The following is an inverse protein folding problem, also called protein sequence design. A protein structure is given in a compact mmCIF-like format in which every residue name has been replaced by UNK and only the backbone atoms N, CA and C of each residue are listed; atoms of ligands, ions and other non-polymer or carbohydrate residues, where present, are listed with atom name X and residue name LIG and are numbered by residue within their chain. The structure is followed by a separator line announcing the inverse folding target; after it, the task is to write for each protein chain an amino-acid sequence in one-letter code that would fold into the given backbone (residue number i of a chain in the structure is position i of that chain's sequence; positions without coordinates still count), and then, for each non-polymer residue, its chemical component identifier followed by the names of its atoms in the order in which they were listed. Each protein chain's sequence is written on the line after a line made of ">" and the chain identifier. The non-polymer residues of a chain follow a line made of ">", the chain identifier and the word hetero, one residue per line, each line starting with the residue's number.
data_IF_934638720933
#
_entry.id   IF_934638720933
#
_cell.length_a   1.000
_cell.length_b   1.000
_cell.length_c   1.000
_cell.angle_alpha   90.00
_cell.angle_beta   90.00
_cell.angle_gamma   90.00
#
_symmetry.space_group_name_H-M   'P 1'
#
loop_
_entity.id
_entity.type
_entity.pdbx_description
1 polymer ?
#
# COMPACT_ATOMS: atom_id res chain seq x y z
N UNK A 1 -28.83 20.99 0.10
CA UNK A 1 -27.43 21.88 0.88
C UNK A 1 -26.43 21.02 0.11
N UNK A 2 -25.50 21.57 -0.41
CA UNK A 2 -24.42 20.95 -1.51
C UNK A 2 -23.81 19.80 -0.57
N UNK A 3 -23.62 19.14 -1.78
CA UNK A 3 -23.45 17.33 -1.28
C UNK A 3 -21.62 17.75 -0.76
N UNK A 4 -21.74 17.69 0.27
CA UNK A 4 -20.19 17.82 0.55
C UNK A 4 -18.82 16.60 0.00
N UNK A 5 -18.09 17.40 -0.61
CA UNK A 5 -17.28 16.66 -1.21
C UNK A 5 -16.69 15.32 -0.97
N UNK A 6 -16.57 14.00 -1.35
CA UNK A 6 -15.86 13.27 -0.74
C UNK A 6 -14.62 12.95 -0.57
N UNK A 7 -14.12 12.59 0.79
CA UNK A 7 -13.06 12.46 1.38
C UNK A 7 -12.29 11.43 1.48
N UNK A 8 -10.71 11.22 1.26
CA UNK A 8 -9.99 10.28 1.46
C UNK A 8 -8.80 10.75 2.21
N UNK A 9 -8.07 9.80 2.98
CA UNK A 9 -7.09 9.99 3.83
C UNK A 9 -5.83 9.29 3.44
N UNK A 10 -4.51 9.41 3.55
CA UNK A 10 -3.50 8.50 2.54
C UNK A 10 -2.50 8.04 3.52
N UNK A 11 -2.09 7.72 3.63
CA UNK A 11 -0.95 7.24 4.71
C UNK A 11 0.49 6.96 3.61
N UNK A 12 1.74 7.22 3.00
CA UNK A 12 2.66 7.26 2.84
C UNK A 12 2.31 8.15 1.32
N UNK A 13 1.73 9.62 1.92
CA UNK A 13 1.48 10.17 1.02
C UNK A 13 2.55 11.29 -0.02
N UNK A 14 3.65 11.34 0.70
CA UNK A 14 5.46 12.15 -0.14
C UNK A 14 5.75 11.86 -1.02
N UNK A 15 5.14 10.76 -1.05
CA UNK A 15 5.71 10.22 -2.63
C UNK A 15 4.79 8.68 -3.38
N UNK A 16 5.34 8.23 -4.45
CA UNK A 16 5.08 7.38 -4.85
C UNK A 16 3.34 6.80 -4.97
N UNK A 17 3.23 5.99 -5.02
CA UNK A 17 1.41 5.73 -5.07
C UNK A 17 0.91 6.41 -4.22
N UNK A 18 0.97 6.74 -2.87
CA UNK A 18 0.66 7.87 -2.03
C UNK A 18 0.18 9.05 -2.76
N UNK A 19 0.95 9.38 -3.19
CA UNK A 19 1.00 10.55 -3.63
C UNK A 19 0.32 10.92 -5.34
N UNK A 20 0.47 9.84 -6.28
CA UNK A 20 -0.14 9.56 -7.34
C UNK A 20 -1.33 9.48 -6.84
N UNK A 21 -2.54 8.76 -6.36
CA UNK A 21 -3.59 8.82 -5.86
C UNK A 21 -4.05 9.52 -5.01
N UNK A 22 -3.33 10.57 -4.50
CA UNK A 22 -3.79 11.81 -3.86
C UNK A 22 -4.32 12.42 -4.98
N UNK A 23 -3.10 12.95 -5.89
CA UNK A 23 -3.46 13.51 -7.10
C UNK A 23 -4.02 13.12 -8.22
N UNK A 24 -4.63 12.21 -8.52
CA UNK A 24 -6.05 11.73 -9.32
C UNK A 24 -7.13 11.71 -8.38
N UNK A 25 -7.29 11.49 -6.93
CA UNK A 25 -8.34 11.64 -6.12
C UNK A 25 -8.64 13.14 -6.19
N UNK A 26 -7.79 14.38 -6.10
CA UNK A 26 -8.25 15.63 -5.86
C UNK A 26 -8.28 16.03 -7.09
N UNK A 27 -7.99 15.49 -8.58
CA UNK A 27 -8.57 15.80 -9.85
C UNK A 27 -10.11 15.54 -10.30
N UNK A 28 -10.20 14.38 -9.26
CA UNK A 28 -11.80 13.93 -9.27
C UNK A 28 -12.86 14.74 -8.32
N UNK A 29 -12.08 15.63 -8.01
CA UNK A 29 -12.70 16.83 -6.91
C UNK A 29 -13.34 16.50 -5.62
N UNK A 30 -12.28 15.28 -4.50
CA UNK A 30 -11.79 14.39 -3.96
C UNK A 30 -11.62 15.35 -2.83
N UNK A 31 -11.76 15.69 -1.75
CA UNK A 31 -10.85 16.02 -0.45
C UNK A 31 -10.12 15.73 0.07
N UNK A 32 -8.85 16.16 0.01
CA UNK A 32 -7.46 14.92 0.31
C UNK A 32 -7.01 15.30 1.49
N UNK A 33 -6.19 14.04 1.83
CA UNK A 33 -5.51 14.38 3.64
C UNK A 33 -4.41 13.58 3.25
N UNK A 34 -3.23 14.23 3.56
CA UNK A 34 -1.87 13.29 2.78
C UNK A 34 -1.08 13.02 4.25
N UNK A 35 -0.67 12.02 4.59
CA UNK A 35 0.04 11.54 6.10
C UNK A 35 1.25 10.77 5.81
N UNK A 36 2.21 11.42 5.93
CA UNK A 36 3.82 11.12 6.13
C UNK A 36 4.95 11.07 6.98
N UNK A 37 5.77 10.50 7.20
CA UNK A 37 7.35 10.65 8.08
C UNK A 37 7.55 11.65 7.67
N UNK A 38 7.60 12.12 6.49
CA UNK A 38 8.06 12.80 5.54
C UNK A 38 7.82 14.30 5.57
N UNK A 39 8.36 15.06 6.34
CA UNK A 39 7.40 16.13 6.32
C UNK A 39 7.58 17.48 4.86
N UNK A 40 8.61 17.50 4.44
CA UNK A 40 8.99 17.93 3.30
C UNK A 40 8.11 17.51 2.21
N UNK A 41 8.56 15.61 2.15
CA UNK A 41 7.63 15.66 0.93
C UNK A 41 6.28 15.50 0.88
N UNK A 42 5.71 16.11 1.86
CA UNK A 42 3.85 16.03 1.98
C UNK A 42 3.97 17.74 1.65
N UNK A 43 4.50 18.97 2.16
CA UNK A 43 4.47 19.97 1.74
C UNK A 43 4.84 20.46 0.04
N UNK A 44 5.83 19.14 -0.81
CA UNK A 44 5.98 19.30 -1.98
C UNK A 44 4.95 18.55 -2.82
N UNK A 45 4.23 17.50 -2.03
CA UNK A 45 3.40 17.22 -2.66
C UNK A 45 1.55 17.90 -2.86
N UNK A 46 1.54 18.92 -1.59
CA UNK A 46 -0.02 19.42 -0.84
C UNK A 46 0.60 20.71 -2.18
N UNK A 47 1.46 21.26 -2.19
CA UNK A 47 1.72 22.33 -3.47
C UNK A 47 1.29 22.30 -4.65
N UNK A 48 0.57 20.89 -5.12
CA UNK A 48 -0.14 20.83 -5.92
C UNK A 48 -0.97 20.21 -6.17
N UNK A 49 -1.86 20.59 -4.83
CA UNK A 49 -3.06 19.64 -4.70
C UNK A 49 -4.00 20.97 -3.99
N UNK A 50 -4.58 21.63 -4.66
CA UNK A 50 -5.70 22.75 -3.95
C UNK A 50 -6.51 22.45 -2.86
N UNK A 51 -5.79 22.92 -1.55
CA UNK A 51 -6.71 22.73 -0.24
C UNK A 51 -6.26 21.26 -0.39
N UNK A 52 -5.38 20.13 0.08
CA UNK A 52 -5.08 19.20 0.71
C UNK A 52 -4.42 19.47 2.03
N UNK A 53 -4.85 18.80 2.78
CA UNK A 53 -4.62 18.80 4.49
C UNK A 53 -3.00 17.89 4.14
N UNK A 54 -2.28 18.50 5.26
CA UNK A 54 -1.26 17.43 5.43
C UNK A 54 -1.06 17.13 7.14
N UNK A 55 -0.65 15.83 7.12
CA UNK A 55 -0.32 15.39 8.69
C UNK A 55 0.97 14.79 8.87
N UNK A 56 1.90 15.69 9.21
CA UNK A 56 3.18 14.67 9.77
C UNK A 56 3.12 13.32 10.75
N UNK A 57 2.65 12.27 10.55
CA UNK A 57 2.31 11.60 11.53
C UNK A 57 3.44 9.64 11.27
N UNK A 58 3.71 9.34 12.11
CA UNK A 58 4.01 7.85 11.63
C UNK A 58 3.09 7.02 12.07
N UNK A 59 2.90 5.86 11.27
CA UNK A 59 1.45 5.02 11.82
C UNK A 59 1.72 4.27 12.37
N UNK A 60 2.73 4.01 13.37
CA UNK A 60 2.98 3.43 14.27
C UNK A 60 2.50 3.83 15.92
N UNK A 61 2.38 5.47 15.23
CA UNK A 61 1.88 6.27 16.37
C UNK A 61 0.40 6.06 16.46
N UNK A 62 -0.38 5.65 17.88
CA UNK A 62 -2.19 5.45 17.97
C UNK A 62 -2.60 6.80 17.64
N UNK A 63 -1.82 7.69 18.80
CA UNK A 63 -2.63 8.76 19.29
C UNK A 63 -2.38 9.84 17.75
N UNK A 64 -1.51 9.74 17.22
CA UNK A 64 -1.31 10.43 16.09
C UNK A 64 -1.98 10.05 14.90
N UNK A 65 -2.54 8.87 14.84
CA UNK A 65 -3.67 8.51 13.91
C UNK A 65 -5.26 9.04 14.48
N UNK A 66 -5.24 9.05 15.61
CA UNK A 66 -6.37 9.61 15.75
C UNK A 66 -7.08 11.20 16.00
N UNK A 67 -5.19 11.47 15.88
CA UNK A 67 -5.72 12.97 16.40
C UNK A 67 -5.48 13.72 14.65
N UNK A 68 -5.05 13.34 13.98
CA UNK A 68 -4.83 13.53 12.15
C UNK A 68 -6.40 13.37 11.42
N UNK A 69 -7.22 12.27 12.16
CA UNK A 69 -8.44 11.84 11.60
C UNK A 69 -9.69 12.49 12.01
N UNK A 70 -9.34 13.08 13.78
CA UNK A 70 -10.45 13.28 13.97
C UNK A 70 -10.11 15.37 13.18
N UNK A 71 -8.96 15.75 13.25
CA UNK A 71 -8.59 17.32 12.46
C UNK A 71 -9.20 16.91 10.89
N UNK A 72 -9.10 15.94 10.43
CA UNK A 72 -8.89 15.90 8.80
C UNK A 72 -10.68 15.48 8.41
N UNK A 73 -11.68 14.67 9.67
CA UNK A 73 -12.36 15.15 9.61
C UNK A 73 -13.73 16.27 9.79
N UNK A 74 -13.15 16.37 11.05
CA UNK A 74 -13.66 17.83 11.18
C UNK A 74 -15.56 17.25 12.22
N UNK A 75 -15.30 15.83 12.21
CA UNK A 75 -16.89 15.04 12.60
C UNK A 75 -17.32 14.31 11.74
N UNK A 76 -16.89 15.12 10.64
CA UNK A 76 -17.97 14.89 9.02
C UNK A 76 -17.61 13.51 8.33
N UNK A 77 -17.42 13.16 7.10
CA UNK A 77 -17.71 12.36 6.26
C UNK A 77 -15.98 11.51 5.99
N UNK A 78 -15.65 10.35 5.62
CA UNK A 78 -14.43 9.43 5.71
C UNK A 78 -14.83 8.28 4.29
N UNK A 79 -14.85 8.92 3.41
CA UNK A 79 -15.18 7.81 2.19
C UNK A 79 -14.62 6.82 1.92
N UNK A 80 -13.30 7.18 2.29
CA UNK A 80 -11.34 6.34 1.68
C UNK A 80 -10.64 6.70 3.02
N UNK A 81 -10.40 5.19 3.66
CA UNK A 81 -8.99 4.84 4.11
C UNK A 81 -7.89 4.43 3.27
N UNK A 82 -6.32 4.76 3.28
CA UNK A 82 -5.68 4.00 2.13
C UNK A 82 -4.68 4.09 3.18
N UNK A 83 -4.17 2.79 4.00
CA UNK A 83 -3.48 2.05 4.35
C UNK A 83 -2.40 2.12 3.01
N UNK A 84 -1.31 2.91 3.00
CA UNK A 84 -0.42 3.00 1.61
C UNK A 84 0.91 2.90 1.97
N UNK A 85 1.54 3.11 3.37
CA UNK A 85 2.48 3.99 4.04
C UNK A 85 3.25 2.11 4.49
N UNK A 86 4.71 2.49 3.66
CA UNK A 86 5.24 1.37 3.73
C UNK A 86 6.89 0.96 3.63
N UNK A 87 7.29 0.30 3.88
CA UNK A 87 8.68 -0.08 3.54
C UNK A 87 9.31 -0.97 3.00
N UNK A 88 10.38 -1.32 2.34
CA UNK A 88 11.23 -2.45 1.45
C UNK A 88 12.24 -2.78 2.41
N UNK A 89 12.61 -3.82 2.94
CA UNK A 89 13.81 -4.18 3.74
C UNK A 89 13.86 -5.92 2.99
N UNK A 90 15.47 -5.63 1.95
CA UNK A 90 15.65 -7.41 1.39
C UNK A 90 16.98 -7.56 2.47
N UNK A 91 16.96 -8.60 2.04
CA UNK A 91 18.55 -9.55 2.54
C UNK A 91 18.25 -10.90 2.27
N UNK A 92 19.10 -12.10 2.93
CA UNK A 92 19.05 -13.47 3.76
C UNK A 92 18.84 -13.05 4.86
N UNK A 93 17.30 -13.92 4.80
CA UNK A 93 16.79 -13.74 6.41
C UNK A 93 17.89 -14.00 7.26
N UNK A 94 18.79 -14.72 7.46
CA UNK A 94 19.99 -15.49 7.97
C UNK A 94 20.71 -14.00 8.44
N UNK A 95 21.23 -12.92 7.34
CA UNK A 95 21.77 -11.82 7.72
C UNK A 95 21.35 -10.83 8.22
N UNK A 96 19.82 -10.69 8.13
CA UNK A 96 18.87 -9.42 8.29
C UNK A 96 19.40 -8.98 10.10
N UNK A 97 19.62 -7.68 9.98
CA UNK A 97 19.21 -7.08 11.08
C UNK A 97 17.81 -6.87 11.66
N UNK A 98 17.69 -7.47 12.98
CA UNK A 98 16.82 -7.49 13.66
C UNK A 98 15.91 -5.87 13.89
N UNK A 99 16.72 -4.92 13.78
CA UNK A 99 16.40 -3.78 13.93
C UNK A 99 15.11 -3.49 12.42
N UNK A 100 15.76 -3.57 11.64
CA UNK A 100 15.10 -3.98 10.59
C UNK A 100 13.95 -4.37 9.97
N UNK A 101 14.02 -5.94 10.77
CA UNK A 101 13.02 -6.43 10.44
C UNK A 101 11.71 -6.26 11.55
N UNK A 102 12.25 -5.84 12.62
CA UNK A 102 11.02 -4.92 13.40
C UNK A 102 10.30 -3.96 13.00
N UNK A 103 11.39 -2.88 12.24
CA UNK A 103 10.83 -2.27 11.33
C UNK A 103 10.04 -2.17 10.34
N UNK A 104 10.53 -2.81 9.49
CA UNK A 104 9.16 -3.91 8.74
C UNK A 104 8.01 -4.05 9.37
N UNK A 105 7.74 -4.90 10.04
CA UNK A 105 6.89 -5.42 10.69
C UNK A 105 5.78 -4.46 11.37
N UNK A 106 6.73 -3.44 12.11
CA UNK A 106 5.73 -2.25 13.06
C UNK A 106 5.43 -1.41 11.76
N UNK A 107 5.68 -1.11 10.83
CA UNK A 107 5.43 -0.22 9.75
C UNK A 107 4.07 -1.14 8.96
N UNK A 108 4.75 -1.83 8.36
CA UNK A 108 3.66 -2.83 6.94
C UNK A 108 2.68 -3.41 7.55
N UNK A 109 2.64 -3.76 8.60
CA UNK A 109 1.71 -4.43 8.70
C UNK A 109 0.97 -3.88 10.95
N UNK A 110 1.74 -3.21 11.56
CA UNK A 110 1.02 -2.78 12.63
C UNK A 110 0.56 -1.29 12.11
N UNK A 111 0.64 -0.77 11.31
CA UNK A 111 0.52 0.66 10.93
C UNK A 111 -0.76 0.17 10.35
N UNK A 112 -0.79 -0.73 9.13
CA UNK A 112 -2.37 -1.24 8.77
C UNK A 112 -2.98 -1.64 9.28
N UNK A 113 -2.81 -2.40 10.13
CA UNK A 113 -3.88 -2.57 11.91
C UNK A 113 -4.35 -1.36 12.73
N UNK A 114 -3.55 -0.59 12.77
CA UNK A 114 -3.84 0.97 13.78
C UNK A 114 -4.75 1.66 12.50
N UNK A 115 -4.19 1.72 11.51
CA UNK A 115 -5.06 2.89 10.87
C UNK A 115 -6.85 1.90 10.78
N UNK A 116 -6.83 0.85 10.15
CA UNK A 116 -8.00 -0.43 10.24
C UNK A 116 -8.62 -0.18 11.31
N UNK A 117 -8.23 -0.33 12.42
CA UNK A 117 -8.55 -0.13 13.80
C UNK A 117 -9.57 0.97 14.00
N UNK A 118 -8.23 1.71 14.52
CA UNK A 118 -8.87 3.34 14.28
C UNK A 118 -9.48 3.71 13.53
N UNK A 119 -9.54 3.55 12.00
CA UNK A 119 -10.05 4.28 11.06
C UNK A 119 -11.62 3.49 10.98
N UNK A 120 -12.16 2.39 11.44
CA UNK A 120 -13.17 1.64 11.35
C UNK A 120 -14.48 2.53 12.02
N UNK A 121 -13.94 3.78 13.04
CA UNK A 121 -15.04 4.21 13.38
C UNK A 121 -15.51 5.83 12.92
N UNK A 122 -14.52 6.09 11.97
CA UNK A 122 -15.05 7.14 10.98
C UNK A 122 -15.27 6.39 9.77
N UNK A 123 -14.97 6.03 9.23
CA UNK A 123 -15.97 4.68 7.79
C UNK A 123 -17.12 4.28 8.27
N UNK A 124 -17.32 3.85 9.60
CA UNK A 124 -18.43 3.68 9.80
C UNK A 124 -20.12 4.72 9.88
N UNK A 125 -19.01 6.50 10.14
CA UNK A 125 -20.40 7.20 10.18
C UNK A 125 -20.61 7.28 8.63
N UNK A 126 -19.93 6.61 7.37
CA UNK A 126 -20.41 7.16 5.83
C UNK A 126 -20.49 5.79 5.34
N UNK A 127 -21.81 5.97 4.67
CA UNK A 127 -22.26 4.75 4.30
C UNK A 127 -21.40 4.13 2.93
N UNK A 128 -21.74 3.17 2.41
CA UNK A 128 -20.18 2.64 1.17
C UNK A 128 -19.33 3.40 1.39
N UNK A 129 -18.32 3.37 2.65
CA UNK A 129 -16.73 3.82 2.78
C UNK A 129 -16.24 2.82 2.29
N UNK A 130 -15.08 3.14 2.50
CA UNK A 130 -13.62 1.90 2.25
C UNK A 130 -12.65 2.17 2.64
N UNK A 131 -11.76 0.96 3.24
CA UNK A 131 -10.73 0.97 3.83
C UNK A 131 -9.93 0.38 2.71
N UNK A 132 -9.15 0.89 2.04
CA UNK A 132 -8.22 0.47 0.88
C UNK A 132 -6.72 -0.24 1.61
N UNK A 133 -6.32 -0.80 1.28
CA UNK A 133 -4.94 -1.50 1.00
C UNK A 133 -4.02 -1.83 0.55
N UNK A 134 -2.46 -1.26 0.96
CA UNK A 134 -1.25 -1.57 -0.55
C UNK A 134 -1.20 -2.76 -0.02
N UNK A 135 -1.25 -4.38 -0.25
CA UNK A 135 -0.73 -5.91 -0.51
C UNK A 135 1.05 -5.45 -1.59
N UNK A 136 0.39 -6.44 -2.11
CA UNK A 136 1.97 -6.84 -2.98
C UNK A 136 1.62 -7.65 -4.04
N UNK A 137 2.26 -8.06 -4.98
CA UNK A 137 2.54 -9.34 -5.52
C UNK A 137 3.37 -10.16 -4.29
N UNK A 138 4.26 -10.02 -3.75
CA UNK A 138 5.00 -10.75 -3.15
C UNK A 138 4.07 -11.06 -2.00
N UNK A 139 2.36 -11.29 -2.11
CA UNK A 139 1.19 -11.48 -0.80
C UNK A 139 0.59 -12.36 -2.29
N UNK A 140 1.20 -12.85 -3.10
CA UNK A 140 1.27 -13.84 -3.76
C UNK A 140 1.67 -15.16 -3.58
N UNK A 141 3.21 -14.86 -3.87
CA UNK A 141 4.08 -16.25 -3.23
C UNK A 141 5.29 -15.44 -2.88
N UNK A 142 5.32 -15.60 -1.90
CA UNK A 142 6.78 -15.09 -1.06
C UNK A 142 8.14 -15.64 -1.84
N UNK A 143 8.68 -14.14 -2.27
CA UNK A 143 10.38 -13.74 -2.54
C UNK A 143 10.93 -13.89 -1.96
N UNK A 144 12.36 -14.52 -2.56
CA UNK A 144 13.55 -15.40 -1.91
C UNK A 144 14.24 -13.79 -1.65
N UNK A 145 14.64 -13.88 -0.52
CA UNK A 145 15.54 -12.27 -0.01
C UNK A 145 14.23 -10.66 0.33
N UNK A 146 13.31 -11.39 0.85
CA UNK A 146 12.16 -10.41 0.85
C UNK A 146 11.30 -10.98 1.94
N UNK A 147 12.11 -12.48 2.96
CA UNK A 147 11.25 -12.78 3.60
C UNK A 147 9.97 -12.06 4.44
N UNK A 148 10.46 -11.41 5.31
CA UNK A 148 9.77 -10.52 6.34
C UNK A 148 8.77 -9.59 5.36
N UNK A 149 9.10 -8.68 4.48
CA UNK A 149 8.51 -8.19 3.21
C UNK A 149 7.47 -8.74 2.88
N UNK A 150 7.44 -10.35 2.26
CA UNK A 150 6.46 -10.62 1.94
C UNK A 150 5.33 -11.40 3.04
N UNK A 151 6.13 -12.12 4.45
CA UNK A 151 4.99 -11.73 5.58
C UNK A 151 4.23 -11.19 5.90
N UNK A 152 4.85 -9.78 5.85
CA UNK A 152 3.57 -8.28 6.23
C UNK A 152 2.85 -8.11 5.24
N UNK A 153 3.35 -8.01 3.84
CA UNK A 153 2.21 -8.41 2.68
C UNK A 153 0.94 -9.32 2.39
N UNK A 154 1.20 -10.46 2.76
CA UNK A 154 0.79 -11.82 3.09
C UNK A 154 -0.30 -11.82 4.66
N UNK A 155 0.19 -10.88 5.40
CA UNK A 155 -0.62 -10.69 6.18
C UNK A 155 -1.42 -9.32 6.37
N UNK A 156 -0.94 -8.41 5.40
CA UNK A 156 -2.16 -7.39 4.89
C UNK A 156 -2.90 -7.67 4.44
N UNK A 157 -3.10 -8.53 3.27
CA UNK A 157 -3.56 -9.13 2.82
C UNK A 157 -5.15 -10.14 3.19
N UNK A 158 -4.42 -10.88 4.09
CA UNK A 158 -5.56 -11.77 4.66
C UNK A 158 -6.00 -11.13 5.83
N UNK A 159 -5.75 -10.00 6.55
CA UNK A 159 -6.24 -8.62 6.93
C UNK A 159 -7.69 -7.85 5.98
N UNK A 160 -7.43 -7.33 5.18
CA UNK A 160 -8.05 -7.01 4.49
C UNK A 160 -9.26 -8.29 3.81
N UNK A 161 -9.04 -9.40 3.80
CA UNK A 161 -9.83 -10.66 3.59
C UNK A 161 -11.33 -10.77 4.25
N UNK A 162 -10.15 -10.88 6.05
CA UNK A 162 -11.08 -10.88 7.05
C UNK A 162 -11.85 -9.70 7.69
N UNK A 163 -11.82 -8.37 6.77
CA UNK A 163 -12.84 -7.63 7.71
C UNK A 163 -13.41 -7.07 6.47
N UNK A 164 -13.11 -7.53 5.34
CA UNK A 164 -14.57 -7.43 4.45
C UNK A 164 -15.91 -8.53 5.06
N UNK A 165 -15.52 -9.39 4.84
CA UNK A 165 -16.90 -10.19 5.75
C UNK A 165 -17.17 -9.63 7.26
N UNK A 166 -16.28 -9.05 8.44
CA UNK A 166 -16.41 -8.07 9.41
C UNK A 166 -17.19 -7.23 9.66
N UNK A 167 -16.79 -6.35 7.88
CA UNK A 167 -17.52 -4.75 8.32
C UNK A 167 -18.55 -4.77 7.35
N UNK A 168 -18.94 -5.75 6.40
CA UNK A 168 -20.07 -6.01 5.80
C UNK A 168 -20.94 -5.52 6.39
N UNK A 169 -21.46 -6.09 7.34
CA UNK A 169 -22.69 -5.66 8.09
C UNK A 169 -22.95 -3.71 8.45
N UNK A 170 -21.41 -3.13 8.84
CA UNK A 170 -21.56 -1.67 9.14
C UNK A 170 -21.54 -0.87 7.48
N UNK A 171 -21.76 -1.96 6.59
CA UNK A 171 -21.73 -0.76 5.01
C UNK A 171 -20.43 -0.51 4.64
N UNK A 172 -19.13 -0.66 5.22
CA UNK A 172 -17.54 -0.72 4.78
C UNK A 172 -17.34 -1.63 4.00
N UNK A 173 -16.86 -1.49 2.43
CA UNK A 173 -15.72 -1.93 2.07
C UNK A 173 -14.53 -2.30 2.34
N UNK A 174 -13.89 -3.25 2.54
CA UNK A 174 -12.32 -3.20 2.51
C UNK A 174 -11.77 -4.28 0.97
N UNK A 175 -10.62 -3.37 0.54
CA UNK A 175 -10.16 -3.59 -0.60
C UNK A 175 -8.36 -3.72 -0.70
N UNK A 176 -7.84 -4.29 -1.68
CA UNK A 176 -6.81 -4.03 -1.57
C UNK A 176 -6.34 -3.80 -2.92
N UNK A 177 -4.98 -2.99 -3.29
CA UNK A 177 -4.03 -3.06 -4.47
C UNK A 177 -3.03 -4.03 -4.49
N UNK A 178 -2.65 -4.94 -5.34
CA UNK A 178 -1.80 -5.97 -5.36
C UNK A 178 -0.61 -5.58 -6.30
N UNK A 179 -0.02 -5.02 -6.01
CA UNK A 179 1.08 -3.80 -7.30
C UNK A 179 2.50 -4.90 -7.32
N UNK A 180 3.04 -4.88 -8.46
CA UNK A 180 4.27 -5.86 -8.40
C UNK A 180 5.22 -4.75 -8.44
N UNK A 181 6.39 -4.60 -9.59
CA UNK A 181 7.36 -3.45 -9.28
C UNK A 181 6.83 -2.17 -9.91
N UNK A 182 6.61 -1.20 -9.51
CA UNK A 182 6.35 0.02 -9.37
C UNK A 182 7.62 0.86 -9.57
N UNK A 183 7.24 2.24 -10.17
CA UNK A 183 8.29 3.07 -10.82
C UNK A 183 8.28 4.43 -9.40
N UNK A 184 8.97 3.55 -8.21
CA UNK A 184 8.74 4.93 -7.19
C UNK A 184 10.14 4.78 -6.43
N UNK A 185 10.29 5.52 -5.60
CA UNK A 185 11.65 5.09 -4.96
C UNK A 185 11.85 4.08 -4.02
N UNK A 186 10.51 3.51 -3.66
CA UNK A 186 10.98 1.96 -3.11
C UNK A 186 11.97 1.47 -4.04
N UNK A 187 12.14 1.28 -5.07
CA UNK A 187 13.19 0.67 -6.15
C UNK A 187 14.51 1.48 -6.22
N UNK A 188 14.95 2.54 -5.77
CA UNK A 188 16.07 2.94 -5.86
C UNK A 188 17.06 2.32 -4.21
N UNK A 189 16.49 1.77 -3.43
CA UNK A 189 17.20 1.02 -2.85
C UNK A 189 17.65 -0.12 -2.80
N UNK A 190 18.91 -0.89 -2.33
CA UNK A 190 19.69 -1.77 -2.47
C UNK A 190 19.44 -3.07 -2.49
N UNK A 191 19.50 -4.16 -3.82
CA UNK A 191 18.88 -5.00 -4.06
C UNK A 191 19.56 -6.18 -2.51
N UNK A 192 18.87 -7.07 -2.05
CA UNK A 192 19.53 -7.26 -0.88
C UNK A 192 20.91 -8.68 -1.14
N UNK A 193 21.70 -7.80 -0.40
CA UNK A 193 23.09 -8.45 -0.45
C UNK A 193 23.93 -8.26 -1.85
N UNK A 194 23.77 -6.75 -2.63
CA UNK A 194 24.34 -6.21 -4.04
C UNK A 194 24.33 -5.17 -3.62
N UNK A 195 25.63 -4.71 -4.19
CA UNK A 195 25.71 -2.85 -4.95
C UNK A 195 24.34 -2.35 -6.13
N UNK A 196 23.89 -3.33 -6.27
CA UNK A 196 22.62 -2.53 -7.14
C UNK A 196 21.40 -2.67 -7.15
N UNK A 197 20.65 -1.41 -7.53
CA UNK A 197 19.37 -1.43 -6.92
C UNK A 197 18.14 -2.32 -7.10
N UNK A 198 17.16 -2.28 -6.47
CA UNK A 198 16.57 -3.19 -7.05
C UNK A 198 15.41 -2.31 -8.34
N UNK A 199 15.52 -1.70 -9.09
CA UNK A 199 15.22 -1.21 -10.04
C UNK A 199 16.02 -1.47 -11.08
N UNK A 200 17.54 -1.74 -11.04
CA UNK A 200 17.91 -2.18 -12.24
C UNK A 200 18.35 -3.90 -12.30
N UNK A 201 18.08 -4.49 -11.02
CA UNK A 201 17.92 -5.92 -10.99
C UNK A 201 16.37 -6.06 -11.88
N UNK A 202 15.53 -5.44 -11.51
CA UNK A 202 13.92 -5.70 -11.97
C UNK A 202 14.12 -5.48 -13.97
N UNK A 203 14.61 -4.45 -14.37
CA UNK A 203 15.42 -4.18 -15.98
C UNK A 203 16.01 -5.17 -16.39
N UNK A 204 17.29 -5.69 -15.64
CA UNK A 204 17.96 -6.77 -16.21
C UNK A 204 16.67 -8.17 -16.15
N UNK A 205 16.37 -8.64 -15.77
CA UNK A 205 15.41 -9.86 -15.24
C UNK A 205 13.97 -9.45 -16.49
N UNK A 206 14.43 -8.15 -17.53
CA UNK A 206 13.18 -8.11 -18.08
C UNK A 206 11.78 -8.22 -17.61
N UNK A 207 11.40 -7.61 -16.30
CA UNK A 207 10.41 -7.44 -15.83
C UNK A 207 9.84 -6.15 -15.99
N UNK A 208 8.75 -6.08 -15.47
CA UNK A 208 7.64 -4.77 -16.21
C UNK A 208 7.55 -3.96 -14.76
N UNK A 209 8.17 -2.67 -15.39
CA UNK A 209 7.92 -1.61 -14.40
C UNK A 209 7.02 -1.03 -14.61
N UNK A 210 6.10 -0.95 -13.48
CA UNK A 210 4.26 -0.58 -14.08
C UNK A 210 4.56 1.19 -13.49
N UNK A 211 3.85 1.72 -14.35
CA UNK A 211 4.18 3.44 -13.79
C UNK A 211 3.14 3.72 -12.61
N UNK A 212 3.25 4.70 -12.19
CA UNK A 212 2.72 4.78 -10.49
C UNK A 212 1.41 5.78 -10.83
N UNK A 213 1.08 5.75 -12.12
CA UNK A 213 -0.26 6.75 -12.26
C UNK A 213 -1.42 5.22 -12.49
N UNK A 214 -0.69 4.22 -13.29
CA UNK A 214 -1.43 2.62 -13.44
C UNK A 214 -2.27 2.26 -12.75
N UNK A 215 -1.13 2.09 -11.20
CA UNK A 215 -1.67 2.04 -9.71
C UNK A 215 -2.53 2.84 -8.92
N UNK A 216 -2.60 4.23 -9.19
CA UNK A 216 -3.56 5.24 -9.11
C UNK A 216 -4.85 5.27 -8.96
N UNK A 217 -4.99 4.78 -10.78
CA UNK A 217 -6.01 4.28 -11.23
C UNK A 217 -6.80 3.14 -10.70
N UNK A 218 -5.80 1.66 -10.55
CA UNK A 218 -6.10 0.61 -9.70
C UNK A 218 -6.63 0.95 -8.23
N UNK A 219 -6.47 1.79 -7.88
CA UNK A 219 -6.87 1.85 -6.48
C UNK A 219 -8.14 2.69 -6.67
N UNK A 220 -8.60 3.75 -7.46
CA UNK A 220 -9.42 4.03 -8.45
C UNK A 220 -10.48 3.35 -7.97
N UNK A 221 -10.19 2.29 -9.18
CA UNK A 221 -10.94 1.15 -9.70
C UNK A 221 -11.43 0.35 -8.60
N UNK A 222 -10.27 -0.10 -7.23
CA UNK A 222 -10.60 -0.63 -6.81
C UNK A 222 -11.73 -0.29 -4.97
N UNK A 223 -11.58 0.72 -5.17
CA UNK A 223 -12.59 1.75 -4.22
C UNK A 223 -14.26 1.91 -5.02
N UNK A 224 -13.93 1.77 -5.91
CA UNK A 224 -15.41 1.74 -7.05
C UNK A 224 -16.21 0.18 -7.36
N UNK A 225 -15.07 -0.64 -7.45
CA UNK A 225 -15.38 -2.40 -7.77
C UNK A 225 -16.05 -2.82 -6.59
N UNK A 226 -16.13 -4.01 -6.99
CA UNK A 226 -16.56 -5.08 -6.01
C UNK A 226 -15.59 -5.92 -5.62
N UNK A 227 -14.54 -6.25 -6.40
CA UNK A 227 -13.31 -7.27 -6.12
C UNK A 227 -12.66 -6.61 -4.68
N UNK A 228 -12.42 -7.59 -4.41
CA UNK A 228 -11.43 -7.63 -2.94
C UNK A 228 -10.20 -7.24 -2.96
N UNK A 229 -9.33 -8.08 -4.46
CA UNK A 229 -8.21 -8.08 -4.31
C UNK A 229 -8.14 -7.31 -6.02
N UNK A 230 -7.24 -5.92 -6.27
CA UNK A 230 -7.12 -5.37 -7.46
C UNK A 230 -5.47 -5.42 -7.92
N UNK A 231 -5.67 -6.56 -8.65
CA UNK A 231 -4.11 -7.14 -9.36
C UNK A 231 -3.72 -5.83 -10.41
N UNK A 232 -2.13 -5.44 -10.24
CA UNK A 232 -1.83 -4.17 -10.90
C UNK A 232 -0.44 -4.66 -11.12
N UNK A 233 0.05 -4.68 -12.57
CA UNK A 233 0.39 -4.73 -14.13
C UNK A 233 0.87 -6.54 -14.40
N UNK A 234 1.01 -6.58 -15.39
CA UNK A 234 1.15 -8.19 -15.97
C UNK A 234 1.76 -8.96 -15.32
N UNK A 235 2.99 -8.77 -14.41
CA UNK A 235 3.80 -9.76 -13.41
C UNK A 235 2.66 -10.11 -12.48
N UNK A 236 2.25 -9.41 -11.56
CA UNK A 236 1.12 -9.33 -10.60
C UNK A 236 0.04 -10.14 -10.96
N UNK A 237 -0.44 -10.47 -12.20
CA UNK A 237 -1.85 -11.30 -13.02
C UNK A 237 -1.30 -12.67 -13.16
N UNK A 238 0.07 -12.51 -13.78
CA UNK A 238 1.01 -13.91 -14.43
C UNK A 238 1.07 -14.30 -13.00
N UNK A 239 1.65 -14.17 -11.98
CA UNK A 239 1.56 -14.30 -10.63
C UNK A 239 0.68 -15.09 -10.11
N UNK A 240 -0.05 -14.79 -10.08
CA UNK A 240 -1.72 -14.72 -9.60
C UNK A 240 -2.40 -16.57 -10.29
N UNK A 241 -2.21 -15.98 -11.62
CA UNK A 241 -2.43 -17.48 -12.44
C UNK A 241 -1.94 -18.65 -12.05
N UNK A 242 -0.53 -18.29 -12.27
CA UNK A 242 0.48 -19.78 -11.98
C UNK A 242 0.70 -20.03 -10.59
N UNK A 243 0.10 -19.60 -9.25
CA UNK A 243 0.02 -19.69 -8.11
C UNK A 243 -1.23 -20.58 -7.77
N UNK A 244 -2.29 -20.12 -8.65
CA UNK A 244 -3.44 -21.09 -8.47
C UNK A 244 -3.30 -22.42 -9.55
N UNK A 245 -3.09 -22.08 -11.09
CA UNK A 245 -3.32 -23.26 -11.55
C UNK A 245 -1.67 -24.03 -11.95
N UNK A 246 -0.15 -23.47 -11.84
CA UNK A 246 1.01 -24.15 -11.71
C UNK A 246 1.79 -24.17 -10.72
N UNK A 247 1.52 -23.78 -9.53
CA UNK A 247 2.42 -23.44 -8.37
C UNK A 247 3.41 -24.36 -8.24
N UNK A 248 3.56 -25.57 -9.18
CA UNK A 248 5.48 -26.55 -8.96
C UNK A 248 5.88 -25.43 -9.78
N UNK A 249 5.78 -24.84 -11.22
CA UNK A 249 6.55 -24.13 -11.52
C UNK A 249 6.80 -22.34 -11.48
N UNK A 250 5.83 -22.41 -10.45
CA UNK A 250 5.76 -21.02 -9.55
C UNK A 250 7.15 -21.14 -9.09
N UNK A 251 7.32 -21.85 -7.98
CA UNK A 251 7.99 -22.45 -7.30
C UNK A 251 9.84 -22.80 -7.94
N UNK A 252 9.62 -23.53 -8.77
CA UNK A 252 10.74 -23.44 -9.50
C UNK A 252 11.40 -21.96 -10.12
N UNK A 253 10.50 -21.21 -10.35
CA UNK A 253 10.91 -20.38 -11.19
C UNK A 253 11.43 -18.86 -10.00
N UNK A 254 10.41 -19.16 -8.76
CA UNK A 254 11.42 -18.12 -7.59
C UNK A 254 12.60 -18.79 -7.30
N UNK A 255 12.78 -20.24 -7.17
CA UNK A 255 13.96 -20.19 -6.92
C UNK A 255 15.28 -20.28 -7.34
N UNK A 256 14.98 -20.31 -9.25
CA UNK A 256 16.46 -19.90 -10.01
C UNK A 256 16.00 -18.22 -9.91
N UNK A 257 15.76 -17.76 -9.67
CA UNK A 257 15.61 -16.45 -9.11
C UNK A 257 16.71 -16.19 -7.71
N UNK A 258 16.52 -16.90 -7.03
CA UNK A 258 17.30 -16.59 -5.61
C UNK A 258 18.63 -17.01 -5.93
N UNK A 259 19.04 -18.21 -6.84
CA UNK A 259 20.23 -19.06 -7.16
C UNK A 259 21.17 -18.19 -8.18
N UNK A 260 20.24 -17.21 -8.98
CA UNK A 260 21.90 -16.45 -9.57
C UNK A 260 22.29 -14.77 -9.00
N UNK A 261 22.35 -15.28 -7.53
CA UNK A 261 22.83 -13.68 -6.72
C UNK A 261 24.64 -14.39 -6.65
N UNK A 262 25.35 -15.25 -7.15
CA UNK A 262 26.37 -15.22 -6.96
C UNK A 262 27.49 -14.33 -7.79
#
# INVERSE_FOLDING_TARGET
>A
MADEAKAIFITGAASGIGRATAGLFAARGWRVGLADVDARGLDEAAARLAGAATYVMDVRDRDAWTRSLDDFTGGGRLDVLFNNAGIGVGGPLAEADFADLDRVVAINFMGVLNGARIGHAYLARTPGSCLLNTASASAIYGSAGLATYSATKFAVRALTEALDGEWAAAGIRVRDIVPAFIETPLLDGHAAGSNRTIRDTVREAGLELTPVETVAEAAWRAVHGDAVHTYVGRTAERMRFAARWMPGQLRKMMRRGAVGRE
#
